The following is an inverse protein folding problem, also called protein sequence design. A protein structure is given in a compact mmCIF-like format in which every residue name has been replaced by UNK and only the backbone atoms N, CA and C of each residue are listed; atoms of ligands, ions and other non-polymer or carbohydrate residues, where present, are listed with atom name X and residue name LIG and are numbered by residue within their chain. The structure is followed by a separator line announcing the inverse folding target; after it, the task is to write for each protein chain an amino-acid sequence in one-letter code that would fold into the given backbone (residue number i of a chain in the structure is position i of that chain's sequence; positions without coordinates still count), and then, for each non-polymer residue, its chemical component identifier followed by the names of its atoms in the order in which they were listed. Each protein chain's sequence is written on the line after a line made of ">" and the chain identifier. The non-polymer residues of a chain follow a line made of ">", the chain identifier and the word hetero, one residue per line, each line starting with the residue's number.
data_IF_361990082344
#
_entry.id   IF_361990082344
#
_cell.length_a   1.000
_cell.length_b   1.000
_cell.length_c   1.000
_cell.angle_alpha   90.00
_cell.angle_beta   90.00
_cell.angle_gamma   90.00
#
_symmetry.space_group_name_H-M   'P 1'
#
loop_
_entity.id
_entity.type
_entity.pdbx_description
1 polymer ?
#
# COMPACT_ATOMS: atom_id res chain seq x y z
N UNK A 1 -26.68 7.90 1.47
CA UNK A 1 -25.10 8.22 2.17
C UNK A 1 -24.84 6.98 1.65
N UNK A 2 -23.18 7.03 0.95
CA UNK A 2 -22.26 5.80 0.92
C UNK A 2 -22.27 5.18 2.13
N UNK A 3 -22.28 3.78 2.69
CA UNK A 3 -22.03 2.82 3.28
C UNK A 3 -20.20 3.09 3.38
N UNK A 4 -19.90 2.50 4.50
CA UNK A 4 -18.64 2.18 5.37
C UNK A 4 -17.70 1.15 3.86
N UNK A 5 -16.79 1.26 3.12
CA UNK A 5 -16.45 0.56 2.42
C UNK A 5 -16.98 1.20 0.85
N UNK A 6 -18.10 2.14 0.32
CA UNK A 6 -18.16 2.76 -0.68
C UNK A 6 -17.05 3.32 -1.04
N UNK A 7 -16.96 3.58 -2.61
CA UNK A 7 -16.25 3.90 -3.18
C UNK A 7 -16.55 5.10 -4.13
N UNK A 8 -16.53 6.61 -3.96
CA UNK A 8 -17.05 7.25 -4.64
C UNK A 8 -15.42 7.68 -5.82
N UNK A 9 -15.99 7.47 -6.72
CA UNK A 9 -15.27 8.25 -7.84
C UNK A 9 -15.60 9.32 -8.32
N UNK A 10 -15.17 10.66 -8.55
CA UNK A 10 -15.13 11.64 -9.04
C UNK A 10 -14.47 12.19 -10.75
N UNK A 11 -14.04 10.98 -10.96
CA UNK A 11 -13.42 11.49 -12.30
C UNK A 11 -12.30 11.76 -12.68
N UNK A 12 -11.94 11.99 -11.17
CA UNK A 12 -10.42 13.61 -11.10
C UNK A 12 -10.66 15.05 -11.21
N UNK A 13 -11.56 14.61 -11.03
CA UNK A 13 -12.35 16.11 -10.33
C UNK A 13 -11.95 17.25 -8.97
N UNK A 14 -11.50 18.18 -8.95
CA UNK A 14 -11.37 18.89 -7.72
C UNK A 14 -12.85 19.06 -7.21
N UNK A 15 -12.92 18.38 -5.92
CA UNK A 15 -13.91 18.41 -4.97
C UNK A 15 -13.50 18.91 -3.58
N UNK A 16 -14.58 19.97 -2.94
CA UNK A 16 -14.61 20.50 -1.86
C UNK A 16 -15.28 20.29 -0.64
N UNK A 17 -15.02 19.63 0.45
CA UNK A 17 -15.46 19.05 1.23
C UNK A 17 -15.80 19.84 2.49
N UNK A 18 -16.91 19.81 3.10
CA UNK A 18 -17.29 20.89 4.20
C UNK A 18 -17.66 19.92 5.19
N UNK A 19 -17.19 19.74 6.24
CA UNK A 19 -17.58 19.19 7.64
C UNK A 19 -18.36 20.48 8.50
N UNK A 20 -19.55 19.96 8.79
CA UNK A 20 -20.57 20.71 9.73
C UNK A 20 -20.44 20.21 10.83
N UNK A 21 -19.88 21.09 12.00
CA UNK A 21 -20.94 20.33 13.94
C UNK A 21 -22.30 20.94 13.67
N UNK A 22 -23.18 19.96 13.95
CA UNK A 22 -24.65 20.12 14.95
C UNK A 22 -24.82 19.99 16.12
N UNK A 23 -24.72 20.94 16.66
CA UNK A 23 -25.22 21.45 18.32
C UNK A 23 -26.46 21.65 18.51
N UNK A 24 -28.12 21.30 18.80
CA UNK A 24 -29.53 21.23 18.85
C UNK A 24 -29.79 21.79 17.71
N UNK A 25 -30.21 22.88 17.32
CA UNK A 25 -30.84 23.63 16.36
C UNK A 25 -29.30 24.18 15.53
N UNK A 26 -28.18 24.57 16.21
CA UNK A 26 -27.00 25.52 15.27
C UNK A 26 -26.40 24.54 14.85
N UNK A 27 -25.66 24.68 13.87
CA UNK A 27 -24.77 24.42 12.60
C UNK A 27 -23.69 25.44 12.49
N UNK A 28 -22.33 24.41 12.77
CA UNK A 28 -21.18 25.38 12.18
C UNK A 28 -20.48 24.85 11.79
N UNK A 29 -19.42 25.52 10.51
CA UNK A 29 -19.29 24.81 9.86
C UNK A 29 -17.45 25.00 10.83
N UNK A 30 -17.21 23.50 10.65
CA UNK A 30 -15.75 23.18 11.30
C UNK A 30 -14.44 23.41 10.53
N UNK A 31 -14.56 22.44 9.57
CA UNK A 31 -13.37 22.24 8.04
C UNK A 31 -13.97 22.62 7.11
N UNK A 32 -13.52 23.11 6.46
CA UNK A 32 -13.29 22.57 5.01
C UNK A 32 -12.17 22.88 4.33
N UNK A 33 -12.00 21.59 2.97
CA UNK A 33 -10.86 21.07 2.80
C UNK A 33 -11.36 20.76 1.26
N UNK A 34 -10.24 20.80 0.48
CA UNK A 34 -10.17 20.59 -1.09
C UNK A 34 -9.62 19.28 -1.26
N UNK A 35 -10.30 18.47 -1.60
CA UNK A 35 -9.51 16.73 -2.05
C UNK A 35 -9.76 16.53 -3.76
N UNK A 36 -8.47 15.73 -4.00
CA UNK A 36 -8.89 15.21 -5.09
C UNK A 36 -8.91 14.06 -5.16
N UNK A 37 -10.06 13.81 -6.21
CA UNK A 37 -10.04 12.31 -6.71
C UNK A 37 -9.46 12.20 -7.41
N UNK A 38 -8.55 11.45 -8.14
CA UNK A 38 -8.09 10.86 -9.31
C UNK A 38 -8.98 9.54 -9.27
N UNK A 39 -8.66 9.06 -11.08
CA UNK A 39 -9.21 7.60 -11.28
C UNK A 39 -8.49 6.69 -10.36
N UNK A 40 -9.60 5.86 -9.59
CA UNK A 40 -9.24 5.08 -8.66
C UNK A 40 -7.91 3.99 -9.95
N UNK A 41 -7.01 3.47 -8.68
CA UNK A 41 -5.95 2.47 -9.79
C UNK A 41 -6.97 1.63 -10.61
N UNK A 42 -7.21 1.37 -11.94
CA UNK A 42 -7.97 0.17 -12.22
C UNK A 42 -7.09 -0.79 -11.72
N UNK A 43 -7.73 -2.16 -10.88
CA UNK A 43 -7.01 -3.05 -10.90
C UNK A 43 -6.22 -3.88 -12.03
N UNK A 44 -5.34 -3.46 -12.76
CA UNK A 44 -4.04 -3.83 -13.09
C UNK A 44 -3.49 -5.21 -12.29
N UNK A 45 -3.13 -5.07 -11.73
CA UNK A 45 -2.34 -5.94 -10.76
C UNK A 45 -3.95 -7.03 -10.17
N UNK A 46 -3.79 -8.00 -11.03
CA UNK A 46 -4.26 -9.34 -10.75
C UNK A 46 -3.56 -9.90 -9.73
N UNK A 47 -4.00 -11.15 -8.94
CA UNK A 47 -3.34 -11.92 -8.29
C UNK A 47 -2.27 -12.36 -8.91
N UNK A 48 -1.82 -12.76 -10.00
CA UNK A 48 -1.31 -13.53 -11.00
C UNK A 48 -0.18 -12.25 -11.37
N UNK A 49 -0.22 -10.79 -11.31
CA UNK A 49 0.61 -10.48 -11.05
C UNK A 49 1.96 -10.04 -10.11
N UNK A 50 1.25 -10.41 -8.74
CA UNK A 50 2.35 -10.21 -7.59
C UNK A 50 2.65 -11.71 -7.79
N UNK A 51 3.86 -12.13 -7.74
CA UNK A 51 4.25 -13.32 -7.46
C UNK A 51 5.57 -13.12 -6.28
N UNK A 52 5.69 -14.35 -5.10
CA UNK A 52 6.79 -14.07 -4.36
C UNK A 52 7.12 -15.94 -4.32
N UNK A 53 8.42 -15.68 -4.53
CA UNK A 53 9.53 -17.29 -4.64
C UNK A 53 10.50 -16.83 -3.96
N UNK A 54 10.55 -18.29 -3.13
CA UNK A 54 11.78 -18.15 -1.68
C UNK A 54 12.75 -18.64 -2.95
N UNK A 55 13.96 -18.18 -3.09
CA UNK A 55 15.70 -18.78 -3.58
C UNK A 55 16.10 -19.80 -3.27
N UNK A 56 15.77 -20.93 -3.47
CA UNK A 56 16.33 -21.87 -3.00
C UNK A 56 17.88 -22.05 -2.27
N UNK A 57 18.03 -21.93 -1.30
CA UNK A 57 19.58 -21.97 0.25
C UNK A 57 19.85 -20.85 -0.13
N UNK A 58 19.34 -19.59 -0.52
CA UNK A 58 19.62 -18.58 -0.43
C UNK A 58 18.90 -17.69 1.31
N UNK A 59 17.92 -18.01 1.33
CA UNK A 59 17.50 -17.69 2.67
C UNK A 59 16.52 -15.68 2.22
N UNK A 60 16.31 -15.87 0.81
CA UNK A 60 16.02 -14.53 -0.17
C UNK A 60 14.73 -15.09 -0.11
N UNK A 61 13.45 -14.32 -0.87
CA UNK A 61 12.29 -13.97 -1.02
C UNK A 61 12.40 -13.24 -2.02
N UNK A 62 12.25 -13.45 -3.22
CA UNK A 62 12.06 -12.18 -4.70
C UNK A 62 10.79 -12.27 -4.68
N UNK A 63 10.29 -10.74 -4.78
CA UNK A 63 8.23 -10.16 -4.78
C UNK A 63 8.67 -10.00 -6.10
N UNK A 64 7.63 -9.90 -6.96
CA UNK A 64 7.88 -9.06 -8.66
C UNK A 64 6.32 -8.93 -8.92
N UNK A 65 6.03 -7.61 -9.17
CA UNK A 65 4.67 -7.58 -9.97
C UNK A 65 5.00 -6.55 -10.96
N UNK A 66 3.55 -6.04 -11.23
CA UNK A 66 3.39 -5.39 -12.56
C UNK A 66 3.17 -3.79 -12.15
N UNK A 67 3.75 -3.16 -12.95
CA UNK A 67 3.39 -1.49 -12.27
C UNK A 67 2.45 -0.84 -12.79
N UNK A 68 1.51 -0.01 -12.03
CA UNK A 68 0.39 0.76 -13.12
C UNK A 68 0.53 1.81 -13.85
N UNK A 69 1.87 1.97 -14.04
CA UNK A 69 2.00 2.82 -14.97
C UNK A 69 2.27 4.16 -15.16
N UNK A 70 1.47 4.63 -13.47
CA UNK A 70 1.30 5.93 -12.97
C UNK A 70 2.26 6.80 -12.19
N UNK A 71 2.62 7.64 -12.36
CA UNK A 71 3.65 8.38 -11.15
C UNK A 71 3.57 8.40 -10.34
N UNK A 72 2.27 8.78 -10.17
CA UNK A 72 1.67 9.47 -8.32
C UNK A 72 1.71 7.56 -7.56
N UNK A 73 1.67 6.84 -7.94
CA UNK A 73 1.12 5.07 -6.90
C UNK A 73 2.89 4.93 -6.85
N UNK A 74 3.02 4.50 -5.63
CA UNK A 74 4.22 4.29 -5.21
C UNK A 74 3.89 2.69 -4.70
N UNK A 75 4.54 1.80 -4.17
CA UNK A 75 4.49 0.68 -3.17
C UNK A 75 5.16 0.15 -2.05
N UNK A 76 4.45 -0.78 -1.47
CA UNK A 76 4.79 -0.82 -0.23
C UNK A 76 4.56 -3.01 0.06
N UNK A 77 6.11 -3.35 0.40
CA UNK A 77 5.98 -4.70 0.62
C UNK A 77 6.01 -5.68 1.95
N UNK A 78 5.22 -5.57 2.26
CA UNK A 78 4.94 -6.44 3.31
C UNK A 78 4.92 -7.50 3.65
N UNK A 79 5.25 -8.26 4.86
CA UNK A 79 5.42 -10.04 5.01
C UNK A 79 4.74 -10.11 6.22
N UNK A 80 3.93 -10.96 6.36
CA UNK A 80 3.31 -11.49 7.57
C UNK A 80 3.05 -13.09 7.58
N UNK A 81 2.62 -13.46 9.17
CA UNK A 81 2.42 -15.01 8.99
C UNK A 81 0.82 -15.27 8.13
N UNK A 82 0.65 -16.79 7.81
CA UNK A 82 -0.08 -17.34 6.74
C UNK A 82 -1.31 -16.52 7.70
N UNK A 83 -1.84 -15.91 8.76
CA UNK A 83 -3.29 -15.49 8.90
C UNK A 83 -3.60 -13.73 9.00
N UNK A 84 -2.15 -13.42 8.08
CA UNK A 84 -1.90 -12.07 7.88
C UNK A 84 -2.33 -10.98 9.48
N UNK A 85 -1.32 -11.27 10.35
CA UNK A 85 -1.44 -10.56 12.12
C UNK A 85 -0.44 -9.15 11.20
N UNK A 86 -1.62 -8.06 11.14
CA UNK A 86 -0.99 -6.87 10.41
C UNK A 86 -0.18 -5.93 12.19
N UNK A 87 -0.29 -6.66 13.05
CA UNK A 87 0.57 -5.84 14.21
C UNK A 87 1.86 -6.73 14.09
N UNK A 88 2.42 -7.23 13.56
CA UNK A 88 3.52 -8.40 13.49
C UNK A 88 3.93 -8.76 12.28
N UNK A 89 4.08 -7.88 11.58
CA UNK A 89 5.05 -8.38 10.53
C UNK A 89 6.59 -8.32 10.40
N UNK A 90 7.04 -9.63 9.64
CA UNK A 90 8.25 -10.00 9.39
C UNK A 90 9.00 -9.05 8.50
N UNK A 91 8.71 -7.58 7.59
CA UNK A 91 8.89 -7.20 6.98
C UNK A 91 8.38 -6.12 6.60
N UNK A 92 8.63 -5.06 6.34
CA UNK A 92 8.40 -3.95 6.11
C UNK A 92 9.02 -3.16 5.19
N UNK A 93 8.52 -3.01 4.23
CA UNK A 93 9.90 -1.96 3.18
C UNK A 93 9.72 -1.14 2.86
N UNK A 94 10.66 0.21 3.01
CA UNK A 94 10.79 1.65 2.63
C UNK A 94 9.83 1.45 1.58
N UNK A 95 8.98 2.60 1.28
CA UNK A 95 8.16 3.17 -0.34
C UNK A 95 9.00 2.74 -1.15
N UNK A 96 8.47 2.38 -1.91
CA UNK A 96 9.04 1.98 -3.53
C UNK A 96 8.80 2.90 -4.63
N UNK A 97 9.39 3.52 -5.50
CA UNK A 97 9.23 4.26 -6.64
C UNK A 97 8.23 3.80 -7.47
N UNK A 98 7.25 4.83 -7.91
CA UNK A 98 6.58 3.78 -9.27
C UNK A 98 6.88 3.19 -10.05
N UNK A 99 8.37 2.93 -10.63
CA UNK A 99 8.78 2.29 -11.71
C UNK A 99 8.97 0.94 -10.59
N UNK A 100 8.82 0.71 -9.64
CA UNK A 100 9.37 -0.94 -9.07
C UNK A 100 8.20 -1.40 -9.73
N UNK A 101 9.10 -2.84 -10.13
CA UNK A 101 8.07 -4.00 -10.26
C UNK A 101 8.75 -5.14 -9.76
N UNK A 102 9.50 -4.86 -8.36
CA UNK A 102 9.88 -6.09 -7.67
C UNK A 102 11.17 -5.59 -7.35
N UNK A 103 11.41 -6.29 -6.27
CA UNK A 103 12.05 -6.69 -4.81
C UNK A 103 12.84 -8.07 -4.68
N UNK A 104 14.63 -8.24 -3.89
CA UNK A 104 14.57 -9.39 -3.37
C UNK A 104 14.70 -8.86 -2.02
N UNK A 105 14.49 -10.18 -0.91
CA UNK A 105 14.08 -9.71 0.30
C UNK A 105 14.69 -10.53 1.19
N UNK A 106 15.80 -10.21 1.99
CA UNK A 106 16.77 -11.52 2.83
C UNK A 106 17.19 -10.40 4.13
N UNK A 107 17.80 -10.88 5.12
CA UNK A 107 18.11 -10.58 6.42
C UNK A 107 18.97 -9.24 6.41
N UNK A 108 19.50 -9.03 5.00
CA UNK A 108 20.31 -7.26 5.04
C UNK A 108 19.49 -6.57 3.94
N UNK A 109 18.43 -6.90 3.75
CA UNK A 109 17.64 -6.05 2.91
C UNK A 109 17.05 -4.63 3.78
N UNK A 110 17.25 -3.63 3.38
CA UNK A 110 16.91 -2.27 4.18
C UNK A 110 15.50 -2.58 3.78
N UNK A 111 14.56 -2.04 5.38
CA UNK A 111 13.70 -2.06 5.34
C UNK A 111 12.94 -1.22 6.53
N UNK A 112 11.55 -0.98 6.95
CA UNK A 112 11.13 -0.14 8.28
C UNK A 112 10.99 -1.09 9.52
N UNK A 113 11.16 -2.97 8.90
CA UNK A 113 10.79 -3.84 9.88
C UNK A 113 11.47 -4.87 8.87
N UNK A 114 12.52 -5.48 9.30
CA UNK A 114 13.06 -6.62 8.75
C UNK A 114 13.45 -7.99 9.58
N UNK A 115 12.83 -8.87 9.90
CA UNK A 115 12.51 -9.96 10.93
C UNK A 115 13.02 -11.11 10.12
N UNK A 116 13.55 -10.86 8.56
CA UNK A 116 13.13 -12.10 7.93
C UNK A 116 13.79 -13.58 8.29
N UNK A 117 15.06 -13.17 9.16
CA UNK A 117 15.89 -14.19 10.21
C UNK A 117 14.84 -15.18 11.07
N UNK A 118 13.35 -14.55 11.29
CA UNK A 118 12.73 -15.37 12.30
C UNK A 118 11.89 -16.33 11.28
N UNK A 119 11.50 -16.91 9.88
CA UNK A 119 11.17 -16.82 9.13
C UNK A 119 11.35 -18.43 9.62
N UNK A 120 10.37 -19.59 9.45
CA UNK A 120 10.73 -20.92 9.57
C UNK A 120 10.86 -22.01 8.91
N UNK A 121 11.60 -22.30 7.73
CA UNK A 121 11.96 -23.13 6.55
C UNK A 121 10.47 -24.19 6.70
N UNK A 122 9.79 -24.34 5.83
CA UNK A 122 8.86 -25.05 5.51
C UNK A 122 7.40 -24.47 6.15
N UNK A 123 7.70 -23.29 6.30
CA UNK A 123 5.94 -23.01 6.83
C UNK A 123 5.88 -21.65 5.98
N UNK A 124 4.07 -21.44 5.58
CA UNK A 124 3.28 -20.55 4.80
C UNK A 124 3.40 -19.21 5.44
N UNK A 125 3.72 -18.44 4.52
CA UNK A 125 3.36 -16.93 5.18
C UNK A 125 2.49 -16.32 3.85
N UNK A 126 2.46 -14.82 4.02
CA UNK A 126 2.09 -14.20 3.41
C UNK A 126 2.75 -12.73 2.71
N UNK A 127 3.25 -12.59 1.53
CA UNK A 127 3.34 -11.46 1.35
C UNK A 127 1.94 -9.87 0.91
N UNK A 128 2.24 -8.89 1.52
CA UNK A 128 1.53 -7.85 0.95
C UNK A 128 1.86 -6.79 -0.24
N UNK A 129 1.43 -7.01 -1.16
CA UNK A 129 1.69 -5.71 -1.82
C UNK A 129 0.59 -4.47 -1.77
N UNK A 130 1.37 -3.15 -1.52
CA UNK A 130 0.36 -2.29 -1.09
C UNK A 130 0.90 -0.64 -2.23
N UNK A 131 -0.49 -0.70 -3.02
CA UNK A 131 -0.51 0.66 -3.82
C UNK A 131 -1.05 1.53 -3.43
N UNK A 132 0.00 2.90 -3.41
CA UNK A 132 -0.23 4.17 -2.63
C UNK A 132 -0.26 4.93 -3.63
N UNK A 133 -1.62 5.98 -4.05
CA UNK A 133 -1.50 6.63 -4.76
C UNK A 133 -1.63 8.23 -4.50
N UNK A 134 -0.39 9.51 -4.40
CA UNK A 134 -0.77 10.32 -4.12
C UNK A 134 -1.00 11.65 -4.80
N UNK A 135 -0.77 12.76 -4.05
CA UNK A 135 -1.68 14.14 -4.88
C UNK A 135 -0.33 14.26 -5.97
N UNK A 136 -0.46 14.88 -7.08
CA UNK A 136 0.51 14.80 -8.07
C UNK A 136 1.60 15.86 -7.45
N UNK A 137 2.83 15.49 -7.63
CA UNK A 137 3.88 16.70 -7.17
C UNK A 137 4.46 16.59 -5.98
N UNK A 138 4.03 15.45 -5.31
CA UNK A 138 4.26 14.86 -3.64
C UNK A 138 5.59 13.77 -3.17
N UNK A 139 7.22 14.68 -3.20
CA UNK A 139 7.84 14.03 -2.99
C UNK A 139 7.60 13.17 -1.97
N UNK A 140 7.50 11.97 -2.19
CA UNK A 140 7.00 10.95 -1.58
C UNK A 140 8.43 9.86 -1.36
N UNK A 141 9.50 9.88 -2.00
CA UNK A 141 10.48 9.07 -1.87
C UNK A 141 11.71 9.79 -0.99
N UNK A 142 11.23 10.94 -0.78
CA UNK A 142 12.14 11.93 0.15
C UNK A 142 11.35 12.00 1.65
N UNK A 143 10.29 11.26 1.73
CA UNK A 143 9.63 11.34 3.09
C UNK A 143 8.43 12.45 3.00
N UNK A 144 8.52 13.11 1.98
CA UNK A 144 7.64 14.59 2.10
C UNK A 144 6.75 14.83 2.09
N UNK A 145 6.01 13.60 2.52
CA UNK A 145 4.33 13.18 2.52
C UNK A 145 3.16 13.52 3.87
N UNK A 146 2.33 13.37 3.77
CA UNK A 146 1.29 13.43 4.89
C UNK A 146 0.16 12.46 4.49
N UNK A 147 -0.50 11.76 5.45
CA UNK A 147 -1.78 11.33 5.24
C UNK A 147 -2.60 11.89 4.30
N UNK A 148 -2.46 13.30 4.62
CA UNK A 148 -3.82 14.15 3.70
C UNK A 148 -3.01 13.93 2.34
N UNK A 149 -1.78 13.90 1.82
CA UNK A 149 -1.45 13.85 0.16
C UNK A 149 -2.04 12.39 -0.47
N UNK A 150 -2.12 11.36 0.44
CA UNK A 150 -2.92 10.02 -0.01
C UNK A 150 -4.07 9.97 -0.50
N UNK A 151 -4.42 9.53 -1.76
CA UNK A 151 -5.59 9.61 -2.40
C UNK A 151 -6.16 8.46 -2.63
N UNK A 152 -5.58 7.47 -2.97
CA UNK A 152 -5.87 5.91 -2.79
C UNK A 152 -4.79 4.79 -1.70
N UNK A 153 -5.61 3.71 -1.63
CA UNK A 153 -4.58 2.89 -1.20
C UNK A 153 -5.42 1.56 -1.85
N UNK A 154 -4.76 0.52 -2.61
CA UNK A 154 -5.03 -0.51 -2.95
C UNK A 154 -4.15 -1.92 -2.57
N UNK A 155 -4.31 -2.51 -2.29
CA UNK A 155 -3.62 -4.03 -1.79
C UNK A 155 -3.67 -5.08 -2.23
N UNK A 156 -2.67 -6.27 -2.79
CA UNK A 156 -3.14 -7.17 -3.02
C UNK A 156 -2.05 -8.51 -2.07
N UNK A 157 -2.41 -9.43 -1.70
CA UNK A 157 -1.94 -10.88 -1.13
C UNK A 157 -1.68 -11.73 -1.52
N UNK A 158 -0.16 -12.72 -1.49
CA UNK A 158 -0.11 -13.78 -2.23
C UNK A 158 0.62 -14.70 -1.14
N UNK A 159 0.30 -15.57 -0.74
CA UNK A 159 0.65 -16.76 -0.04
C UNK A 159 2.06 -17.36 -1.04
N UNK A 160 2.99 -17.32 0.07
CA UNK A 160 4.52 -18.44 -0.28
C UNK A 160 4.77 -19.32 0.80
N UNK A 161 5.62 -20.49 0.52
CA UNK A 161 5.98 -21.58 1.12
C UNK A 161 8.18 -20.92 1.54
N UNK A 162 8.20 -20.79 2.86
CA UNK A 162 9.62 -20.26 2.69
C UNK A 162 10.42 -21.58 2.77
N UNK A 163 11.61 -21.46 1.93
CA UNK A 163 11.98 -22.81 1.82
C UNK A 163 13.77 -22.75 2.16
#
# INVERSE_FOLDING_TARGET
>A
QPQSGDYVDFGGEKREVRFYLRIGKNTQLKLQDTIYSQNLPQRTLSESGLEAITELGTGALKVSWNSYQNPDIYYRVEIFSKKMDLTQPYFVSRIQPATSTGMTINTTTSGEVNRIGELIKGESYRVRLTALMFEPGVDVINDEYSSANLQAVTYFSRGFLWE
#
